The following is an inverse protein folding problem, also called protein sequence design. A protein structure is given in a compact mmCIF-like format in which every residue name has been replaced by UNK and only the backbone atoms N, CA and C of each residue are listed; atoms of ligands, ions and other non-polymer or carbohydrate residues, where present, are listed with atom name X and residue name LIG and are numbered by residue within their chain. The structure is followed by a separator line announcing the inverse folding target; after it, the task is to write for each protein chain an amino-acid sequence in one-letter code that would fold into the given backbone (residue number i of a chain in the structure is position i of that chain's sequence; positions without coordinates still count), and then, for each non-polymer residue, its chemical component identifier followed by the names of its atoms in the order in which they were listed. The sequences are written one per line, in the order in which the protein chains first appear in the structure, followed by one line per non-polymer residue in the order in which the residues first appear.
data_IF_634631217754
#
_entry.id   IF_634631217754
#
_cell.length_a   1.000
_cell.length_b   1.000
_cell.length_c   1.000
_cell.angle_alpha   90.00
_cell.angle_beta   90.00
_cell.angle_gamma   90.00
#
_symmetry.space_group_name_H-M   'P 1'
#
loop_
_entity.id
_entity.type
_entity.pdbx_description
1 polymer ?
#
# COMPACT_ATOMS: atom_id res chain seq x y z
N UNK A 1 -18.07 -12.06 8.89
CA UNK A 1 -17.07 -10.96 8.75
C UNK A 1 -15.94 -11.95 8.71
N UNK A 2 -14.97 -11.22 7.70
CA UNK A 2 -13.81 -12.40 7.82
C UNK A 2 -12.63 -11.12 8.80
N UNK A 3 -12.95 -11.75 9.85
CA UNK A 3 -11.46 -10.74 10.65
C UNK A 3 -10.19 -11.21 10.30
N UNK A 4 -9.40 -10.18 9.63
CA UNK A 4 -8.26 -10.78 9.62
C UNK A 4 -7.59 -11.50 10.57
N UNK A 5 -7.40 -12.75 10.57
CA UNK A 5 -7.36 -13.85 11.87
C UNK A 5 -5.34 -13.82 12.47
N UNK A 6 -5.03 -13.34 11.57
CA UNK A 6 -3.22 -13.57 11.37
C UNK A 6 -2.96 -11.87 11.87
N UNK A 7 -2.29 -11.72 12.53
CA UNK A 7 -1.31 -10.71 13.16
C UNK A 7 -0.63 -10.00 12.22
N UNK A 8 -0.45 -8.78 11.19
CA UNK A 8 0.47 -8.55 10.34
C UNK A 8 2.15 -8.77 10.89
N UNK A 9 3.21 -9.15 10.43
CA UNK A 9 4.15 -9.10 11.09
C UNK A 9 4.75 -7.55 11.22
N UNK A 10 4.44 -6.25 10.14
CA UNK A 10 4.48 -5.17 10.16
C UNK A 10 3.31 -4.63 9.87
N UNK A 11 2.87 -4.32 11.60
CA UNK A 11 1.37 -3.81 11.31
C UNK A 11 1.58 -1.99 10.74
N UNK A 12 2.72 -1.29 11.16
CA UNK A 12 2.49 0.06 10.65
C UNK A 12 3.30 -0.19 9.38
N UNK A 13 2.85 0.40 8.87
CA UNK A 13 3.82 0.74 6.83
C UNK A 13 4.82 2.58 7.41
N UNK A 14 5.82 1.68 7.11
CA UNK A 14 6.98 3.29 7.10
C UNK A 14 7.32 3.44 5.55
N UNK A 15 8.03 4.94 5.66
CA UNK A 15 7.97 5.72 4.60
C UNK A 15 9.18 5.04 4.08
N UNK A 16 10.24 4.72 4.63
CA UNK A 16 11.47 4.10 4.45
C UNK A 16 10.91 2.21 3.50
N UNK A 17 10.31 2.06 4.04
CA UNK A 17 9.74 1.06 3.22
C UNK A 17 9.24 0.98 1.84
N UNK A 18 8.40 2.03 1.98
CA UNK A 18 7.58 2.71 0.56
C UNK A 18 8.56 3.12 -0.27
N UNK A 19 9.38 4.24 0.04
CA UNK A 19 10.47 4.95 -0.55
C UNK A 19 11.61 3.67 -1.30
N UNK A 20 11.64 2.79 -0.49
CA UNK A 20 12.68 1.85 -0.77
C UNK A 20 12.24 0.76 -2.08
N UNK A 21 10.80 0.38 -1.57
CA UNK A 21 10.21 -0.19 -2.82
C UNK A 21 10.22 0.56 -4.25
N UNK A 22 9.58 1.58 -3.96
CA UNK A 22 9.58 2.39 -5.00
C UNK A 22 11.17 3.05 -5.94
N UNK A 23 12.06 3.20 -5.53
CA UNK A 23 13.45 3.78 -5.70
C UNK A 23 14.17 2.36 -6.67
N UNK A 24 13.88 0.91 -5.98
CA UNK A 24 14.19 -0.17 -6.77
C UNK A 24 13.14 -0.36 -7.72
N UNK A 25 11.97 0.32 -7.88
CA UNK A 25 11.21 -0.44 -9.27
C UNK A 25 11.55 -0.55 -10.61
N UNK A 26 11.19 -0.67 -11.58
CA UNK A 26 11.49 -1.11 -12.82
C UNK A 26 10.21 0.17 -13.77
N UNK A 27 10.61 1.02 -13.83
CA UNK A 27 9.97 2.03 -14.96
C UNK A 27 9.89 1.88 -16.45
N UNK A 28 10.61 0.71 -17.04
CA UNK A 28 10.24 0.35 -18.19
C UNK A 28 8.79 -0.39 -18.50
N UNK A 29 8.16 -0.89 -17.13
CA UNK A 29 6.91 -1.76 -17.29
C UNK A 29 6.40 -0.94 -16.09
N UNK A 30 4.34 -0.91 -16.60
CA UNK A 30 3.92 -0.65 -16.15
C UNK A 30 3.63 -1.38 -14.07
N UNK A 31 3.53 -0.72 -13.11
CA UNK A 31 4.18 -1.41 -11.64
C UNK A 31 2.30 -1.64 -11.03
N UNK A 32 1.85 -2.19 -10.32
CA UNK A 32 0.72 -1.91 -9.38
C UNK A 32 1.59 -2.10 -7.72
N UNK A 33 1.27 -0.96 -7.26
CA UNK A 33 1.88 -1.03 -5.90
C UNK A 33 0.98 -1.42 -5.10
N UNK A 34 1.18 -2.66 -3.89
CA UNK A 34 0.47 -3.08 -3.15
C UNK A 34 0.62 -3.08 -1.89
N UNK A 35 0.35 -3.67 -0.59
CA UNK A 35 0.24 -4.13 0.47
C UNK A 35 0.13 -5.66 0.40
N UNK A 36 1.04 -6.27 1.36
CA UNK A 36 0.56 -7.57 1.31
C UNK A 36 -0.31 -8.25 2.70
N UNK A 37 -0.57 -9.30 3.39
CA UNK A 37 -0.95 -9.47 4.36
C UNK A 37 0.11 -9.51 5.60
N UNK A 38 1.20 -9.10 5.34
CA UNK A 38 2.15 -9.23 6.82
C UNK A 38 2.44 -7.58 6.78
N UNK A 39 1.47 -6.75 6.13
CA UNK A 39 2.08 -4.83 6.05
C UNK A 39 2.94 -4.24 5.59
N UNK A 40 3.29 -4.99 4.16
CA UNK A 40 4.71 -4.73 3.37
C UNK A 40 4.26 -4.22 2.26
N UNK A 41 4.87 -3.45 1.58
CA UNK A 41 4.47 -2.59 0.29
C UNK A 41 5.47 -3.28 -0.48
N UNK A 42 5.11 -3.68 -1.75
CA UNK A 42 5.61 -4.48 -2.98
C UNK A 42 5.21 -3.93 -4.61
N UNK A 43 5.98 -3.39 -5.20
CA UNK A 43 5.55 -3.48 -6.70
C UNK A 43 5.85 -4.49 -6.91
N UNK A 44 4.59 -5.13 -7.77
CA UNK A 44 4.34 -6.00 -8.72
C UNK A 44 4.03 -5.86 -10.38
N UNK A 45 5.12 -6.25 -11.25
CA UNK A 45 4.89 -5.82 -12.93
C UNK A 45 3.83 -6.26 -13.08
N UNK A 46 3.15 -5.43 -13.86
CA UNK A 46 2.21 -5.89 -14.68
C UNK A 46 2.30 -6.61 -16.47
N UNK A 47 2.92 -7.34 -16.63
CA UNK A 47 3.78 -7.74 -17.70
C UNK A 47 2.55 -8.83 -18.13
N UNK A 48 2.00 -8.82 -19.41
CA UNK A 48 0.76 -9.96 -19.72
C UNK A 48 -0.19 -9.88 -18.82
N UNK A 49 -0.76 -9.48 -18.13
CA UNK A 49 -1.50 -9.03 -16.90
C UNK A 49 -2.08 -7.64 -16.95
N UNK A 50 -3.43 -7.47 -16.63
CA UNK A 50 -4.64 -6.35 -16.10
C UNK A 50 -4.19 -6.01 -15.10
N UNK A 51 -4.07 -5.02 -14.71
CA UNK A 51 -4.22 -4.47 -12.88
C UNK A 51 -5.28 -5.17 -12.40
N UNK A 52 -6.56 -5.47 -12.71
CA UNK A 52 -7.73 -5.85 -12.57
C UNK A 52 -7.42 -7.52 -11.80
N UNK A 53 -6.24 -8.03 -12.50
CA UNK A 53 -5.85 -9.13 -12.03
C UNK A 53 -5.55 -9.83 -10.81
N UNK A 54 -4.86 -8.53 -10.16
CA UNK A 54 -4.50 -8.14 -8.33
C UNK A 54 -5.28 -8.30 -7.73
N UNK A 55 -6.38 -9.81 -7.08
CA UNK A 55 -7.44 -9.74 -6.21
C UNK A 55 -6.48 -10.28 -5.15
N UNK A 56 -5.35 -10.80 -4.95
CA UNK A 56 -4.82 -11.37 -3.95
C UNK A 56 -3.98 -10.56 -2.86
N UNK A 57 -4.52 -9.28 -2.45
CA UNK A 57 -3.30 -8.50 -1.55
C UNK A 57 -4.83 -7.38 -1.02
N UNK A 58 -4.44 -7.25 0.25
CA UNK A 58 -5.29 -6.19 1.15
C UNK A 58 -5.43 -5.08 0.59
N UNK A 59 -4.17 -4.61 0.14
CA UNK A 59 -4.51 -2.77 -0.78
C UNK A 59 -4.20 -3.17 -1.68
N UNK A 60 -4.29 -2.14 -3.15
CA UNK A 60 -4.20 -1.84 -4.34
C UNK A 60 -4.03 -0.80 -4.45
N UNK A 61 -2.57 0.06 -4.56
CA UNK A 61 -2.85 1.42 -5.09
C UNK A 61 -2.75 1.36 -6.51
N UNK A 62 -3.04 2.79 -6.98
CA UNK A 62 -3.09 2.77 -8.97
C UNK A 62 -1.46 2.46 -9.17
N UNK A 63 -1.77 2.20 -10.55
CA UNK A 63 -0.62 1.62 -11.61
C UNK A 63 0.38 2.88 -12.01
N UNK A 64 1.82 2.35 -11.41
CA UNK A 64 2.49 3.76 -12.04
C UNK A 64 2.70 3.18 -13.19
N UNK A 65 2.53 3.43 -14.50
CA UNK A 65 2.10 3.17 -15.86
C UNK A 65 4.01 3.30 -16.18
N UNK A 66 4.12 2.43 -17.30
CA UNK A 66 5.72 2.79 -17.68
C UNK A 66 5.94 4.13 -18.28
N UNK A 67 7.70 4.30 -17.76
CA UNK A 67 8.41 5.81 -17.78
C UNK A 67 7.16 6.90 -17.90
N UNK A 68 6.44 7.06 -16.71
CA UNK A 68 6.17 8.04 -16.02
C UNK A 68 6.88 8.99 -14.54
N UNK A 69 7.98 8.16 -14.47
CA UNK A 69 9.03 8.45 -13.73
C UNK A 69 8.60 8.55 -12.13
N UNK A 70 7.19 7.67 -11.59
CA UNK A 70 6.73 7.60 -10.41
C UNK A 70 7.64 6.26 -9.46
N UNK A 71 8.44 5.26 -10.22
CA UNK A 71 9.12 4.02 -10.01
C UNK A 71 10.92 4.31 -10.54
N UNK A 72 11.67 3.54 -10.02
CA UNK A 72 12.81 3.57 -10.48
C UNK A 72 14.02 4.58 -10.32
N UNK A 73 15.07 4.28 -10.48
CA UNK A 73 16.15 4.84 -10.20
C UNK A 73 16.15 6.52 -10.44
N UNK A 74 15.41 6.19 -11.38
CA UNK A 74 15.12 8.10 -11.97
C UNK A 74 13.92 8.58 -11.50
N UNK A 75 13.48 8.37 -10.37
CA UNK A 75 12.29 8.78 -9.78
C UNK A 75 12.70 9.65 -8.82
N UNK A 76 12.28 10.84 -8.97
CA UNK A 76 11.86 12.41 -7.90
C UNK A 76 11.42 11.76 -6.64
N UNK A 77 10.72 11.13 -6.45
CA UNK A 77 9.51 11.03 -5.20
C UNK A 77 8.95 12.04 -5.00
N UNK A 78 8.43 12.92 -5.62
CA UNK A 78 7.43 14.02 -5.11
C UNK A 78 6.19 13.42 -4.54
N UNK A 79 5.73 12.36 -5.47
CA UNK A 79 4.87 12.09 -4.67
C UNK A 79 4.09 11.27 -3.69
N UNK A 80 5.16 10.74 -3.13
CA UNK A 80 5.97 10.21 -1.68
C UNK A 80 5.04 10.13 -0.66
N UNK A 81 4.75 11.29 -0.31
CA UNK A 81 3.69 11.64 1.13
C UNK A 81 2.60 11.48 0.68
N UNK A 82 1.84 11.39 -0.24
CA UNK A 82 0.82 11.00 -1.20
C UNK A 82 -0.08 9.57 -0.85
N UNK A 83 1.06 9.09 -1.84
CA UNK A 83 1.02 7.97 -1.93
C UNK A 83 1.59 7.03 -0.55
N UNK A 84 1.99 7.30 0.65
CA UNK A 84 1.95 6.52 1.89
C UNK A 84 1.00 7.28 2.60
N UNK A 85 0.27 7.95 2.58
CA UNK A 85 -1.18 8.58 3.50
C UNK A 85 -2.40 7.43 2.65
N UNK A 86 -2.38 7.85 1.52
CA UNK A 86 -3.56 6.83 0.93
C UNK A 86 -3.41 5.02 0.99
N UNK A 87 -2.31 4.64 0.79
CA UNK A 87 -1.66 3.30 1.41
C UNK A 87 -1.93 2.94 3.00
N UNK A 88 -1.65 4.14 3.63
CA UNK A 88 -1.94 3.65 4.91
C UNK A 88 -2.99 3.63 5.55
N UNK A 89 -4.29 5.35 4.76
CA UNK A 89 -5.68 4.99 4.80
C UNK A 89 -6.16 3.99 4.26
N UNK A 90 -5.91 3.23 3.31
CA UNK A 90 -6.39 1.50 2.91
C UNK A 90 -5.91 0.68 3.84
N UNK A 91 -5.00 0.45 4.46
CA UNK A 91 -4.16 -0.49 5.37
C UNK A 91 -5.35 -0.56 6.29
N UNK A 92 -5.00 0.97 7.80
CA UNK A 92 -6.22 0.72 8.68
C UNK A 92 -7.54 0.35 8.04
N UNK A 93 -8.29 0.68 7.33
CA UNK A 93 -9.56 0.19 6.47
C UNK A 93 -9.58 -1.74 6.30
N UNK A 94 -8.58 -2.08 5.75
CA UNK A 94 -7.64 -3.69 5.73
C UNK A 94 -8.30 -3.93 7.05
N UNK A 95 -7.25 -3.31 7.83
CA UNK A 95 -7.23 -3.78 9.59
C UNK A 95 -8.50 -4.25 9.65
N UNK A 96 -9.17 -2.60 10.21
CA UNK A 96 -10.37 -2.66 10.52
C UNK A 96 -11.91 -3.76 10.28
N UNK A 97 -11.37 -4.30 9.30
CA UNK A 97 -12.76 -4.52 8.35
C UNK A 97 -12.39 -6.04 7.37
N UNK A 98 -11.31 -6.77 7.64
CA UNK A 98 -10.56 -7.53 6.81
C UNK A 98 -10.82 -7.39 5.31
N UNK A 99 -11.66 -6.65 4.74
CA UNK A 99 -11.57 -6.52 3.21
C UNK A 99 -10.54 -5.47 2.34
N UNK A 100 -10.36 -6.28 1.26
CA UNK A 100 -9.40 -5.64 0.39
C UNK A 100 -9.77 -4.20 -0.22
N UNK A 101 -9.24 -3.08 -0.18
CA UNK A 101 -9.31 -1.86 -0.56
C UNK A 101 -8.27 -1.56 -2.11
N UNK A 102 -9.43 -0.56 -2.99
CA UNK A 102 -8.67 0.19 -4.13
C UNK A 102 -7.78 1.79 -3.29
N UNK A 103 -7.07 2.50 -3.67
CA UNK A 103 -6.73 3.71 -3.45
C UNK A 103 -6.00 4.01 -5.27
N UNK A 104 -6.59 5.63 -5.24
CA UNK A 104 -5.52 6.46 -6.26
C UNK A 104 -5.95 7.25 -5.83
N UNK A 105 -6.40 7.96 -4.73
CA UNK A 105 -5.57 9.11 -3.85
C UNK A 105 -5.89 9.18 -2.39
N UNK A 106 -5.55 10.47 -1.64
CA UNK A 106 -5.47 10.34 -0.18
C UNK A 106 -7.01 10.85 -0.12
N UNK A 107 -7.78 10.20 1.17
CA UNK A 107 -9.27 10.85 1.18
C UNK A 107 -9.06 11.81 2.20
N UNK A 108 -8.05 12.39 2.90
CA UNK A 108 -8.10 12.90 3.64
C UNK A 108 -8.59 13.39 5.26
N UNK A 109 -9.27 12.72 5.31
CA UNK A 109 -10.44 12.36 6.81
C UNK A 109 -9.77 11.97 7.62
N UNK A 110 -8.40 11.45 7.93
CA UNK A 110 -8.07 11.30 8.81
C UNK A 110 -6.46 11.43 9.00
N UNK A 111 -5.59 12.15 9.93
CA UNK A 111 -3.97 12.12 10.33
C UNK A 111 -3.65 11.05 9.76
N UNK A 112 -2.11 10.67 9.91
CA UNK A 112 -1.14 9.84 9.84
C UNK A 112 -1.16 9.17 11.65
N UNK A 113 -1.18 10.19 12.36
CA UNK A 113 -0.98 10.09 13.70
C UNK A 113 -2.37 8.85 14.00
N UNK A 114 -3.81 9.52 13.57
CA UNK A 114 -4.98 8.76 13.76
C UNK A 114 -4.97 7.34 12.97
N UNK A 115 -4.52 7.34 12.03
CA UNK A 115 -4.57 6.21 11.28
C UNK A 115 -3.47 5.12 11.99
N UNK A 116 -2.19 5.88 12.46
CA UNK A 116 -1.27 4.49 13.64
C UNK A 116 -1.84 4.59 14.66
N UNK A 117 -2.77 4.81 15.28
CA UNK A 117 -3.12 4.95 16.51
C UNK A 117 -4.59 3.81 16.35
N UNK A 118 -5.18 3.98 15.02
CA UNK A 118 -6.39 2.88 14.69
C UNK A 118 -5.49 1.51 14.67
N UNK A 119 -4.88 1.40 13.82
CA UNK A 119 -3.52 0.38 13.34
C UNK A 119 -3.67 -0.50 15.01
N UNK A 120 -2.38 0.19 15.97
CA UNK A 120 -1.89 -0.43 16.51
C UNK A 120 -3.20 -0.75 17.64
N UNK A 121 -4.60 -0.12 17.77
CA UNK A 121 -5.76 -0.68 18.63
C UNK A 121 -6.39 -1.74 18.21
N UNK A 122 -6.58 -1.72 16.80
CA UNK A 122 -6.90 -3.23 16.62
C UNK A 122 -5.72 -3.93 16.05
N UNK A 123 -5.04 -3.92 16.02
CA UNK A 123 -4.09 -5.16 16.42
C UNK A 123 -3.30 -5.86 17.56
N UNK A 124 -3.71 -4.90 19.11
CA UNK A 124 -3.76 -5.48 19.94
C UNK A 124 -5.15 -5.87 20.03
N UNK A 125 -6.39 -5.62 19.55
CA UNK A 125 -7.61 -6.82 20.04
C UNK A 125 -7.48 -7.80 18.79
N UNK A 126 -6.61 -8.16 17.88
CA UNK A 126 -5.93 -9.54 17.58
C UNK A 126 -5.51 -10.16 18.29
N UNK A 127 -6.80 -11.42 19.09
CA UNK A 127 -5.68 -12.13 19.41
C UNK A 127 -5.31 -13.39 19.07
#
# INVERSE_FOLDING_TARGET
MHICTTKPKNPVITRQQLKNVLINGDDNVSNSLVIDYEGMPKLIQLVNRTPSAIEEYPVRFETFAAGNGYVGSISDLNHLETTYQALLEAWAMHITTGRSFYRDCVSGENTEEELIDEIESEISNLA
#
